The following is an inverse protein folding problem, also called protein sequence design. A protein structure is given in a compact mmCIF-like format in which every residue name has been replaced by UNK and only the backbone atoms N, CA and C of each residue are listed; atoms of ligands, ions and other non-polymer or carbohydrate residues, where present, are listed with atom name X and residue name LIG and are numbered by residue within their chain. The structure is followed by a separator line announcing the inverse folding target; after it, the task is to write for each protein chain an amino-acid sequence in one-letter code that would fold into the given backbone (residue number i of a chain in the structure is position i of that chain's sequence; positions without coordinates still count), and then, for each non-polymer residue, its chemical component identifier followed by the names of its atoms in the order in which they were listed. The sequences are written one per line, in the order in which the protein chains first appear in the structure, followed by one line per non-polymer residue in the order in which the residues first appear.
data_IF_922860124772
#
_entry.id   IF_922860124772
#
_cell.length_a   1.000
_cell.length_b   1.000
_cell.length_c   1.000
_cell.angle_alpha   90.00
_cell.angle_beta   90.00
_cell.angle_gamma   90.00
#
_symmetry.space_group_name_H-M   'P 1'
#
loop_
_entity.id
_entity.type
_entity.pdbx_description
1 polymer ?
#
# COMPACT_ATOMS: atom_id res chain seq x y z
N UNK A 1 15.05 -4.77 -3.59
CA UNK A 1 13.48 -5.30 -3.12
C UNK A 1 12.78 -4.16 -3.87
N UNK A 2 11.70 -4.42 -5.18
CA UNK A 2 10.75 -3.77 -5.61
C UNK A 2 9.05 -3.71 -5.61
N UNK A 3 8.87 -3.39 -4.89
CA UNK A 3 7.56 -3.58 -4.10
C UNK A 3 6.22 -2.37 -4.74
N UNK A 4 5.39 -3.36 -5.63
CA UNK A 4 3.85 -2.16 -6.43
C UNK A 4 3.18 -2.49 -5.57
N UNK A 5 2.36 -1.44 -5.12
CA UNK A 5 1.96 -0.77 -3.94
C UNK A 5 0.16 -0.03 -4.51
N UNK A 6 -1.38 -0.71 -4.11
CA UNK A 6 -1.97 -0.16 -4.91
C UNK A 6 -2.87 -0.17 -3.73
N UNK A 7 -4.34 0.64 -4.41
CA UNK A 7 -5.21 1.29 -2.92
C UNK A 7 -6.63 1.57 -3.95
N UNK A 8 -7.19 1.42 -2.83
CA UNK A 8 -8.95 1.91 -3.38
C UNK A 8 -9.81 1.69 -5.55
N UNK A 9 -9.38 0.87 -5.10
CA UNK A 9 -9.63 -0.11 -6.86
C UNK A 9 -10.95 0.20 -7.17
N UNK A 10 -12.35 -0.04 -6.03
CA UNK A 10 -13.22 0.26 -6.61
C UNK A 10 -14.11 -1.05 -7.58
N UNK A 11 -13.49 -1.82 -7.65
CA UNK A 11 -14.12 -3.01 -8.91
C UNK A 11 -13.07 -2.46 -10.31
N UNK A 12 -12.24 -1.59 -10.13
CA UNK A 12 -11.55 -0.88 -11.35
C UNK A 12 -10.10 -1.50 -11.49
N UNK A 13 -9.80 -2.67 -12.14
CA UNK A 13 -8.45 -3.93 -11.40
C UNK A 13 -7.78 -3.83 -12.99
N UNK A 14 -8.56 -3.10 -13.83
CA UNK A 14 -7.18 -3.42 -15.58
C UNK A 14 -6.20 -2.59 -15.50
N UNK A 15 -6.03 -1.08 -15.01
CA UNK A 15 -4.94 -0.27 -15.00
C UNK A 15 -4.15 -0.85 -13.90
N UNK A 16 -4.73 -1.58 -13.11
CA UNK A 16 -3.60 -2.15 -11.89
C UNK A 16 -3.10 -3.16 -12.18
N UNK A 17 -3.39 -4.16 -12.91
CA UNK A 17 -3.21 -5.33 -13.54
C UNK A 17 -2.48 -4.68 -14.38
N UNK A 18 -2.46 -4.00 -15.12
CA UNK A 18 -1.30 -3.43 -16.32
C UNK A 18 -0.26 -2.81 -15.98
N UNK A 19 0.19 -2.21 -15.06
CA UNK A 19 0.90 -1.72 -14.15
C UNK A 19 2.31 -2.63 -13.77
N UNK A 20 1.37 -3.48 -12.74
CA UNK A 20 2.23 -4.51 -12.29
C UNK A 20 3.01 -5.72 -13.30
N UNK A 21 2.16 -5.25 -14.38
CA UNK A 21 2.68 -6.13 -15.54
C UNK A 21 3.98 -5.69 -16.08
N UNK A 22 3.69 -4.04 -16.30
CA UNK A 22 5.10 -3.78 -16.62
C UNK A 22 6.29 -3.02 -15.91
N UNK A 23 5.94 -3.69 -14.52
CA UNK A 23 6.79 -3.63 -13.93
C UNK A 23 7.68 -5.09 -13.59
N UNK A 24 9.14 -4.76 -13.31
CA UNK A 24 9.80 -6.14 -12.75
C UNK A 24 9.97 -5.97 -10.67
N UNK A 25 8.46 -5.96 -10.21
CA UNK A 25 8.29 -5.98 -8.84
C UNK A 25 8.79 -7.00 -7.93
N UNK A 26 9.05 -7.76 -6.86
CA UNK A 26 8.90 -8.72 -6.40
C UNK A 26 8.14 -9.01 -5.32
N UNK A 27 7.86 -8.04 -5.03
CA UNK A 27 5.96 -8.20 -4.40
C UNK A 27 4.98 -7.23 -4.50
N UNK A 28 4.02 -7.33 -4.48
CA UNK A 28 2.80 -6.79 -4.67
C UNK A 28 2.30 -6.71 -3.13
N UNK A 29 0.95 -5.24 -3.13
CA UNK A 29 0.40 -5.06 -1.90
C UNK A 29 -0.89 -4.53 -2.66
N UNK A 30 -1.98 -4.78 -1.70
CA UNK A 30 -3.28 -3.85 -2.19
C UNK A 30 -3.90 -3.03 -0.38
N UNK A 31 -3.80 -2.16 -0.58
CA UNK A 31 -4.29 -2.02 0.86
C UNK A 31 -5.67 -1.37 1.30
N UNK A 32 -6.50 -2.14 0.77
CA UNK A 32 -7.73 -2.44 1.22
C UNK A 32 -9.09 -1.21 -0.28
N UNK A 33 -9.60 -1.37 0.16
CA UNK A 33 -11.37 -1.00 -0.69
C UNK A 33 -11.42 -1.68 -1.67
N UNK A 34 -12.02 -2.86 -1.94
CA UNK A 34 -12.63 -4.13 -3.07
C UNK A 34 -10.99 -4.59 -2.36
N UNK A 35 -10.72 -5.36 -1.44
CA UNK A 35 -9.74 -6.15 -1.16
C UNK A 35 -9.68 -7.43 -1.79
N UNK A 36 -10.84 -7.51 -2.48
CA UNK A 36 -11.16 -8.38 -3.51
C UNK A 36 -10.65 -8.42 -4.97
N UNK A 37 -10.46 -7.24 -5.34
CA UNK A 37 -9.86 -6.87 -6.73
C UNK A 37 -8.06 -7.78 -6.82
N UNK A 38 -7.74 -7.24 -5.18
CA UNK A 38 -6.72 -7.93 -5.00
C UNK A 38 -6.37 -9.68 -5.67
N UNK A 39 -7.50 -10.14 -5.58
CA UNK A 39 -7.26 -11.68 -6.47
C UNK A 39 -7.39 -11.60 -7.64
N UNK A 40 -7.36 -10.87 -8.30
CA UNK A 40 -6.94 -10.48 -9.85
C UNK A 40 -5.25 -10.41 -10.04
N UNK A 41 -4.76 -9.68 -8.94
CA UNK A 41 -2.91 -9.71 -9.01
C UNK A 41 -2.73 -10.85 -8.72
N UNK A 42 -3.51 -11.88 -8.02
CA UNK A 42 -3.09 -13.08 -7.19
C UNK A 42 -2.75 -14.45 -8.60
N UNK A 43 -3.93 -14.42 -9.30
CA UNK A 43 -4.27 -15.01 -10.44
C UNK A 43 -3.25 -14.28 -11.81
N UNK A 44 -3.05 -13.19 -12.20
CA UNK A 44 -2.34 -12.75 -13.24
C UNK A 44 -0.46 -12.79 -12.46
N UNK A 45 -0.36 -13.24 -11.60
CA UNK A 45 1.23 -13.33 -10.51
C UNK A 45 1.34 -14.01 -10.18
N UNK A 46 1.21 -15.57 -9.95
CA UNK A 46 1.02 -16.23 -9.39
C UNK A 46 2.61 -16.68 -8.33
N UNK A 47 3.11 -16.17 -9.03
CA UNK A 47 4.74 -16.40 -8.42
C UNK A 47 5.29 -15.33 -7.24
N UNK A 48 4.58 -13.97 -7.21
CA UNK A 48 4.71 -12.97 -6.74
C UNK A 48 4.10 -12.86 -5.28
N UNK A 49 4.69 -13.15 -4.30
CA UNK A 49 3.83 -12.43 -3.17
C UNK A 49 3.14 -11.41 -3.17
N UNK A 50 1.59 -11.87 -2.38
CA UNK A 50 0.69 -10.39 -2.54
C UNK A 50 0.66 -9.86 -1.04
N UNK A 51 0.80 -9.06 -0.49
CA UNK A 51 0.00 -8.63 0.69
C UNK A 51 -1.43 -8.00 0.72
N UNK A 52 -2.30 -8.28 1.58
CA UNK A 52 -3.76 -7.57 1.25
C UNK A 52 -4.50 -7.05 2.83
N UNK A 53 -4.53 -6.05 2.99
CA UNK A 53 -5.13 -5.92 4.15
C UNK A 53 -6.85 -4.89 3.47
N UNK A 54 -7.49 -5.13 4.23
CA UNK A 54 -9.30 -4.95 4.10
C UNK A 54 -9.13 -3.25 4.17
N UNK A 55 -9.96 -2.61 3.95
CA UNK A 55 -10.67 -1.08 4.00
C UNK A 55 -12.25 -1.29 5.02
N UNK A 56 -12.67 0.32 4.74
CA UNK A 56 -13.53 0.20 5.52
C UNK A 56 -15.01 -0.03 4.18
N UNK A 57 -14.67 -0.04 2.98
CA UNK A 57 -15.88 -0.52 2.00
C UNK A 57 -15.47 -1.86 1.90
N UNK A 58 -14.82 -2.63 2.59
CA UNK A 58 -14.86 -4.06 2.61
C UNK A 58 -15.81 -4.85 3.03
N UNK A 59 -17.02 -5.39 2.65
CA UNK A 59 -18.13 -6.35 3.10
C UNK A 59 -17.64 -7.51 3.35
N UNK A 60 -17.49 -8.32 4.24
CA UNK A 60 -16.98 -9.86 5.09
C UNK A 60 -15.70 -10.16 3.96
N UNK A 61 -14.58 -8.87 4.31
CA UNK A 61 -13.29 -9.26 4.56
C UNK A 61 -12.54 -10.44 4.53
N UNK A 62 -11.63 -11.19 3.54
CA UNK A 62 -10.58 -12.22 3.62
C UNK A 62 -9.68 -11.82 4.72
N UNK A 63 -9.35 -10.22 4.05
CA UNK A 63 -7.90 -9.92 4.63
C UNK A 63 -7.95 -8.90 5.97
N UNK A 64 -6.74 -9.18 6.76
CA UNK A 64 -7.26 -8.48 8.20
C UNK A 64 -7.07 -6.89 7.70
N UNK A 65 -7.26 -6.25 8.94
CA UNK A 65 -7.04 -5.10 9.17
C UNK A 65 -5.79 -3.85 9.40
N UNK A 66 -4.38 -4.65 9.30
CA UNK A 66 -3.42 -4.48 9.76
C UNK A 66 -2.33 -5.59 9.28
N UNK A 67 -1.02 -5.86 9.07
CA UNK A 67 -0.33 -6.18 8.66
C UNK A 67 1.03 -5.91 9.22
N UNK A 68 1.96 -6.45 9.93
CA UNK A 68 3.34 -6.16 9.91
C UNK A 68 4.18 -7.23 9.28
N UNK A 69 4.32 -6.92 8.18
CA UNK A 69 5.62 -7.74 7.17
C UNK A 69 7.07 -6.84 7.43
N UNK A 70 8.34 -8.03 7.18
CA UNK A 70 9.46 -7.24 6.65
C UNK A 70 9.90 -7.04 5.48
N UNK A 71 10.27 -6.36 4.40
CA UNK A 71 10.54 -6.39 2.91
C UNK A 71 12.12 -6.03 3.17
N UNK A 72 12.67 -7.03 2.71
CA UNK A 72 14.57 -6.71 2.63
C UNK A 72 15.04 -6.26 3.95
N UNK A 73 14.49 -6.54 5.16
CA UNK A 73 14.91 -6.26 6.95
C UNK A 73 13.99 -4.96 7.31
N UNK A 74 13.66 -4.24 6.36
CA UNK A 74 12.62 -2.91 7.05
C UNK A 74 11.20 -3.44 6.92
N UNK A 75 10.79 -3.13 8.85
CA UNK A 75 9.51 -3.73 9.14
C UNK A 75 8.44 -2.65 8.75
N UNK A 76 7.77 -3.20 7.72
CA UNK A 76 6.24 -2.06 7.15
C UNK A 76 5.03 -2.51 8.17
N UNK A 77 4.03 -1.35 9.06
CA UNK A 77 3.05 -1.65 8.79
C UNK A 77 1.90 -1.30 7.51
N UNK A 78 1.40 -2.33 6.98
CA UNK A 78 0.39 -2.23 6.23
C UNK A 78 -1.23 -1.80 6.79
N UNK A 79 -1.98 -1.12 6.03
CA UNK A 79 -3.59 -1.25 6.66
C UNK A 79 -4.19 0.10 5.50
N UNK A 80 -5.35 0.09 5.86
CA UNK A 80 -6.34 0.97 5.25
C UNK A 80 -6.02 2.29 5.69
N UNK A 81 -6.10 2.65 6.98
CA UNK A 81 -5.56 4.16 7.12
C UNK A 81 -7.00 4.68 7.82
N UNK A 82 -8.05 4.49 7.66
CA UNK A 82 -9.58 4.98 8.04
C UNK A 82 -9.68 4.49 9.73
N UNK A 83 -8.64 3.81 10.21
CA UNK A 83 -9.04 3.70 11.59
C UNK A 83 -7.71 4.49 12.08
N UNK A 84 -6.83 5.60 12.10
CA UNK A 84 -5.97 6.47 12.22
C UNK A 84 -6.46 8.29 11.68
N UNK A 85 -7.27 7.89 11.34
CA UNK A 85 -7.98 9.46 10.97
C UNK A 85 -7.07 10.16 9.91
N UNK A 86 -7.13 10.00 8.91
CA UNK A 86 -6.15 10.18 7.87
C UNK A 86 -6.69 11.00 6.72
N UNK A 87 -7.96 11.18 7.43
CA UNK A 87 -8.89 12.17 6.35
C UNK A 87 -8.90 13.36 6.75
N UNK A 88 -8.45 13.52 8.06
CA UNK A 88 -7.82 14.88 8.35
C UNK A 88 -6.72 15.51 8.33
N UNK A 89 -5.52 14.70 7.33
CA UNK A 89 -4.58 15.11 6.98
C UNK A 89 -3.38 14.90 8.49
N UNK A 90 -4.25 14.03 9.58
CA UNK A 90 -3.08 13.69 10.53
C UNK A 90 -1.96 12.36 10.47
N UNK A 91 -1.18 12.18 10.36
CA UNK A 91 -0.58 11.39 10.01
C UNK A 91 0.20 10.71 11.72
N UNK A 92 -0.17 11.49 12.63
CA UNK A 92 0.35 11.50 14.01
C UNK A 92 0.46 10.05 14.42
N UNK A 93 -0.79 9.78 14.82
CA UNK A 93 -1.37 7.85 14.92
C UNK A 93 -0.87 7.07 13.75
N UNK A 94 -0.54 7.09 12.84
CA UNK A 94 0.07 6.05 12.13
C UNK A 94 1.28 6.10 12.65
N UNK A 95 1.96 7.68 12.65
CA UNK A 95 3.54 7.38 13.19
C UNK A 95 3.37 6.49 14.43
N UNK A 96 2.65 6.64 15.62
CA UNK A 96 2.71 6.15 17.00
C UNK A 96 2.83 4.78 16.69
N UNK A 97 1.61 4.01 15.85
CA UNK A 97 1.25 2.86 15.67
C UNK A 97 2.38 2.21 15.24
N UNK A 98 3.15 2.72 14.02
CA UNK A 98 4.67 2.09 13.03
C UNK A 98 5.22 2.30 15.16
N UNK A 99 5.82 3.25 15.30
CA UNK A 99 6.97 3.28 16.15
C UNK A 99 7.00 2.37 17.29
N UNK A 100 5.38 1.95 17.77
CA UNK A 100 5.46 1.01 18.61
C UNK A 100 5.39 -0.44 18.25
N UNK A 101 5.46 -0.87 16.81
CA UNK A 101 5.13 -1.84 16.26
C UNK A 101 6.82 -2.23 15.83
N UNK A 102 7.91 -1.05 15.83
CA UNK A 102 9.12 -1.06 15.30
C UNK A 102 8.83 -1.06 13.74
N UNK A 103 8.00 -0.43 13.32
CA UNK A 103 7.92 -0.34 11.65
C UNK A 103 8.55 1.17 11.32
N UNK A 104 9.84 0.87 10.69
CA UNK A 104 10.17 2.47 9.96
C UNK A 104 9.77 2.45 8.88
N UNK A 105 8.46 1.81 7.94
CA UNK A 105 7.95 2.15 6.37
C UNK A 105 6.32 1.95 7.30
N UNK A 106 5.17 2.52 6.41
CA UNK A 106 3.87 2.82 6.42
C UNK A 106 3.21 2.40 5.24
N UNK A 107 2.88 1.67 4.90
CA UNK A 107 2.16 1.86 3.87
C UNK A 107 0.40 1.63 4.34
N UNK A 108 -0.01 2.56 3.54
CA UNK A 108 -1.46 3.50 3.76
C UNK A 108 -2.35 3.70 2.65
N UNK A 109 -3.76 3.42 2.49
CA UNK A 109 -4.80 4.24 1.35
C UNK A 109 -5.76 5.04 2.17
N UNK A 110 -7.20 4.74 1.68
CA UNK A 110 -8.26 5.67 1.88
C UNK A 110 -8.47 6.97 1.73
N UNK A 111 -7.57 7.53 1.34
CA UNK A 111 -7.64 8.99 1.58
C UNK A 111 -7.92 9.70 -0.04
N UNK A 112 -7.74 8.71 -1.01
CA UNK A 112 -7.31 8.87 -2.94
C UNK A 112 -6.84 9.60 -2.74
N UNK A 113 -5.69 10.45 -1.75
CA UNK A 113 -4.56 10.96 -2.63
C UNK A 113 -3.30 10.66 -2.04
N UNK A 114 -2.18 10.25 -3.25
CA UNK A 114 -0.65 10.11 -3.26
C UNK A 114 -0.17 10.83 -2.47
N UNK A 115 0.79 10.29 -1.19
CA UNK A 115 1.58 10.97 -0.55
C UNK A 115 3.08 10.10 -0.10
N UNK A 116 4.00 11.07 -0.47
CA UNK A 116 5.25 10.42 0.23
C UNK A 116 6.07 11.25 1.44
N UNK A 117 5.78 11.29 2.60
CA UNK A 117 6.39 11.42 3.57
C UNK A 117 7.46 10.88 4.63
N UNK A 118 8.26 11.95 5.55
CA UNK A 118 8.60 11.27 6.77
C UNK A 118 8.54 11.86 7.84
N UNK A 119 8.27 11.21 8.96
CA UNK A 119 7.75 11.95 10.13
C UNK A 119 8.76 11.22 11.07
N UNK A 120 9.31 11.38 12.02
CA UNK A 120 9.89 11.03 13.51
C UNK A 120 10.51 9.92 12.75
N UNK A 121 11.44 9.89 12.15
CA UNK A 121 12.08 8.53 11.03
C UNK A 121 11.03 7.35 10.68
N UNK A 122 9.73 7.69 10.25
CA UNK A 122 8.60 6.67 9.73
C UNK A 122 8.54 7.39 8.63
N UNK A 123 8.85 6.73 7.53
CA UNK A 123 8.58 6.68 6.30
C UNK A 123 6.93 6.06 5.83
N UNK A 124 6.27 6.90 5.09
CA UNK A 124 4.79 7.14 5.19
C UNK A 124 4.36 7.34 3.37
N UNK A 125 3.97 6.26 3.03
CA UNK A 125 3.73 5.69 1.57
C UNK A 125 2.35 6.07 0.96
N UNK A 126 1.25 6.36 0.63
CA UNK A 126 0.02 6.50 0.26
C UNK A 126 0.15 6.45 -1.21
N UNK A 127 -0.34 4.68 -2.16
CA UNK A 127 0.39 5.11 -3.59
C UNK A 127 -1.21 6.24 -4.30
N UNK A 128 -2.32 6.57 -3.04
CA UNK A 128 -3.53 7.38 -3.69
C UNK A 128 -4.09 5.82 -4.62
N UNK A 129 -5.18 6.43 -4.92
CA UNK A 129 -6.36 5.59 -5.73
C UNK A 129 -6.35 4.71 -7.12
N UNK A 130 -5.84 3.65 -7.39
CA UNK A 130 -5.61 2.91 -8.53
C UNK A 130 -7.11 2.43 -9.24
N UNK A 131 -8.50 2.81 -8.58
CA UNK A 131 -9.44 2.75 -9.23
C UNK A 131 -10.35 3.97 -9.78
N UNK A 132 -10.64 5.40 -8.80
CA UNK A 132 -11.44 6.03 -9.21
C UNK A 132 -10.59 7.77 -9.77
N UNK A 133 -11.25 8.53 -10.13
CA UNK A 133 -10.66 10.19 -10.24
C UNK A 133 -10.20 9.88 -11.15
N UNK A 134 -9.48 11.24 -11.82
CA UNK A 134 -9.02 11.89 -12.52
C UNK A 134 -7.18 11.65 -12.50
N UNK A 135 -6.65 11.88 -11.37
CA UNK A 135 -5.36 11.87 -10.47
C UNK A 135 -5.22 10.05 -9.96
N UNK A 136 -4.97 8.66 -10.72
CA UNK A 136 -5.06 7.66 -10.57
C UNK A 136 -3.18 7.44 -10.55
N UNK A 137 -3.13 6.68 -9.48
CA UNK A 137 -1.78 6.59 -8.77
C UNK A 137 -1.51 5.15 -8.10
N UNK A 138 -0.49 4.79 -8.57
CA UNK A 138 0.19 3.44 -7.81
C UNK A 138 1.33 3.83 -6.69
N UNK A 139 1.98 3.45 -5.84
CA UNK A 139 3.78 3.66 -5.58
C UNK A 139 4.42 2.27 -5.87
N UNK A 140 5.78 2.69 -6.11
CA UNK A 140 6.88 1.92 -6.44
C UNK A 140 7.62 2.17 -5.30
N UNK A 141 7.78 1.17 -4.49
CA UNK A 141 8.73 1.05 -3.05
C UNK A 141 9.50 0.44 -3.25
N UNK A 142 11.07 0.63 -3.44
CA UNK A 142 12.11 -0.02 -3.50
C UNK A 142 13.07 -0.05 -1.91
N UNK A 143 13.49 -1.07 -1.41
CA UNK A 143 14.09 -1.08 -0.29
C UNK A 143 15.55 -2.02 -0.83
N UNK A 144 16.73 -0.84 -0.37
CA UNK A 144 18.00 -1.05 -0.54
C UNK A 144 18.74 -2.11 -0.06
N UNK A 145 19.75 -2.91 0.06
CA UNK A 145 20.26 -3.86 0.94
C UNK A 145 20.79 -2.66 1.90
N UNK A 146 21.17 -1.73 2.10
CA UNK A 146 21.64 -1.06 3.74
C UNK A 146 20.60 -0.70 4.46
N UNK A 147 19.18 -1.58 4.16
CA UNK A 147 17.88 -0.98 4.69
C UNK A 147 17.38 0.66 4.12
N UNK A 148 17.54 1.43 3.25
CA UNK A 148 17.20 2.67 2.55
C UNK A 148 16.03 2.32 2.48
N UNK A 149 15.08 3.15 1.95
CA UNK A 149 14.17 2.87 1.56
C UNK A 149 13.51 4.10 0.65
N UNK A 150 13.07 3.80 -1.10
CA UNK A 150 12.73 4.74 -1.65
C UNK A 150 11.36 4.78 -2.12
N UNK A 151 10.91 5.99 -2.22
CA UNK A 151 9.01 5.58 -2.90
C UNK A 151 9.07 6.57 -3.69
N UNK A 152 8.37 6.16 -5.02
CA UNK A 152 7.90 6.73 -6.37
C UNK A 152 6.51 6.86 -6.61
N UNK A 153 5.85 7.59 -6.51
CA UNK A 153 4.28 7.86 -7.13
C UNK A 153 3.95 8.01 -8.40
N UNK A 154 3.68 7.02 -9.22
CA UNK A 154 3.45 6.84 -10.67
C UNK A 154 2.20 7.01 -10.62
N UNK A 155 1.22 7.71 -12.18
CA UNK A 155 -0.05 7.68 -12.55
C UNK A 155 0.10 6.33 -13.10
N UNK A 156 -1.71 5.95 -13.06
CA UNK A 156 -1.99 5.01 -13.81
C UNK A 156 -2.43 5.54 -15.16
#
# INVERSE_FOLDING_TARGET
MKIAVFSDTHGSTARMLRAAGELRADALVHLGDCERDADCLERAFPELPLYRVRGNCDVSPRAPEELVVSFGGVRALLCHGHRYAVDWGRLDSLVYAAQEKGCSLVLYGHTHRAENAEIGGVRLVNPGTAGMGPARSFALVEIFENGGVAAEIRPL
#
